data_IF_492065713771
#
_entry.id   IF_492065713771
#
_cell.length_a   1.000
_cell.length_b   1.000
_cell.length_c   1.000
_cell.angle_alpha   90.00
_cell.angle_beta   90.00
_cell.angle_gamma   90.00
#
_symmetry.space_group_name_H-M   'P 1'
#
loop_
_entity.id
_entity.type
_entity.pdbx_description
1 polymer ?
#
# COMPACT_ATOMS: atom_id res chain seq x y z
N UNK A 1 -9.09 -14.01 1.38
CA UNK A 1 -10.24 -13.62 0.18
C UNK A 1 -9.69 -14.25 -1.07
N UNK A 2 -10.58 -13.78 -2.15
CA UNK A 2 -10.21 -14.14 -3.62
C UNK A 2 -9.03 -13.76 -4.40
N UNK A 3 -8.25 -12.56 -3.58
CA UNK A 3 -6.85 -12.25 -3.85
C UNK A 3 -5.99 -12.79 -3.42
N UNK A 4 -6.21 -13.66 -1.89
CA UNK A 4 -4.94 -14.31 -1.78
C UNK A 4 -4.97 -16.14 -2.39
N UNK A 5 -6.44 -16.52 -3.25
CA UNK A 5 -6.35 -17.36 -3.47
C UNK A 5 -5.68 -17.32 -5.51
N UNK A 6 -5.55 -16.39 -5.47
CA UNK A 6 -5.03 -15.95 -7.07
C UNK A 6 -4.05 -15.01 -7.41
N UNK A 7 -3.44 -14.50 -6.56
CA UNK A 7 -2.14 -13.83 -6.15
C UNK A 7 -0.96 -14.23 -5.58
N UNK A 8 0.13 -14.60 -5.51
CA UNK A 8 1.06 -14.94 -4.67
C UNK A 8 2.02 -13.69 -3.58
N UNK A 9 1.75 -14.72 -2.80
CA UNK A 9 2.38 -13.51 -1.57
C UNK A 9 3.29 -11.77 -1.63
N UNK A 10 4.24 -11.87 -2.38
CA UNK A 10 4.75 -10.87 -3.09
C UNK A 10 3.87 -9.73 -3.95
N UNK A 11 2.37 -10.08 -3.79
CA UNK A 11 1.91 -8.96 -4.77
C UNK A 11 0.88 -8.36 -3.63
N UNK A 12 0.31 -9.56 -2.51
CA UNK A 12 -0.86 -9.55 -2.08
C UNK A 12 -0.07 -8.63 -0.53
N UNK A 13 0.93 -9.07 0.31
CA UNK A 13 1.44 -8.89 1.30
C UNK A 13 1.64 -7.00 1.56
N UNK A 14 2.20 -6.61 0.65
CA UNK A 14 2.37 -4.78 0.07
C UNK A 14 0.95 -4.35 0.33
N UNK A 15 0.03 -4.88 -0.06
CA UNK A 15 -1.44 -4.59 0.17
C UNK A 15 -2.34 -4.56 1.10
N UNK A 16 -2.02 -5.74 1.76
CA UNK A 16 -2.27 -5.89 3.33
C UNK A 16 -1.67 -5.08 3.72
N UNK A 17 -0.37 -4.87 4.08
CA UNK A 17 0.66 -3.81 4.43
C UNK A 17 0.30 -2.23 4.56
N UNK A 18 -0.54 -2.18 3.39
CA UNK A 18 -0.62 -0.34 3.27
C UNK A 18 -1.38 0.71 3.99
N UNK A 19 -1.71 0.03 4.99
CA UNK A 19 -2.67 0.64 5.94
C UNK A 19 -1.42 1.25 7.23
N UNK A 20 -0.61 0.05 7.84
CA UNK A 20 0.78 -0.40 8.55
C UNK A 20 2.24 0.87 7.83
N UNK A 21 1.96 0.70 6.72
CA UNK A 21 2.81 1.76 5.61
C UNK A 21 2.37 2.77 6.25
N UNK A 22 1.68 3.54 6.35
CA UNK A 22 1.18 4.97 6.17
C UNK A 22 1.37 5.80 8.01
N UNK A 23 1.23 4.18 8.51
CA UNK A 23 0.90 4.45 10.21
C UNK A 23 2.76 4.93 10.54
N UNK A 24 3.67 3.83 9.63
CA UNK A 24 5.34 3.92 9.89
C UNK A 24 5.92 5.16 9.71
N UNK A 25 5.63 5.82 8.01
CA UNK A 25 5.71 6.69 7.35
C UNK A 25 6.13 7.83 8.33
N UNK A 26 4.54 7.98 9.06
CA UNK A 26 4.27 8.94 9.86
C UNK A 26 4.84 9.31 11.21
N UNK A 27 5.57 7.61 11.26
CA UNK A 27 6.63 7.71 12.67
C UNK A 27 7.87 8.18 12.17
N UNK A 28 8.09 7.12 11.14
CA UNK A 28 9.77 7.53 10.84
C UNK A 28 10.23 8.96 9.59
N UNK A 29 9.45 9.32 9.38
CA UNK A 29 9.32 10.58 8.51
C UNK A 29 8.60 12.15 9.10
N UNK A 30 9.18 12.81 9.64
CA UNK A 30 8.55 14.02 10.29
C UNK A 30 7.77 14.60 8.98
N UNK A 31 8.01 14.67 8.38
CA UNK A 31 7.72 15.51 6.98
C UNK A 31 6.78 14.84 6.49
N UNK A 32 6.34 13.65 6.87
CA UNK A 32 5.16 13.03 5.75
C UNK A 32 3.90 13.57 6.15
N UNK A 33 3.63 13.41 7.47
CA UNK A 33 2.16 13.68 7.61
C UNK A 33 2.16 15.12 6.82
N UNK A 34 2.84 16.19 7.02
CA UNK A 34 2.41 17.12 5.82
C UNK A 34 1.94 17.14 4.46
N UNK A 35 2.67 16.17 3.72
CA UNK A 35 2.01 15.67 2.66
C UNK A 35 0.66 14.66 2.24
N UNK A 36 0.42 14.25 3.36
CA UNK A 36 -1.17 13.62 3.38
C UNK A 36 -2.11 14.63 2.90
N UNK A 37 -3.03 13.65 2.09
CA UNK A 37 -4.06 14.53 1.76
C UNK A 37 -4.94 14.42 3.16
N UNK A 38 -6.35 15.27 3.40
CA UNK A 38 -7.27 15.78 4.10
C UNK A 38 -7.41 14.45 4.75
N UNK A 39 -8.08 13.31 3.76
CA UNK A 39 -8.59 12.16 3.61
C UNK A 39 -8.03 11.10 4.29
N UNK A 40 -6.57 11.20 4.06
CA UNK A 40 -5.74 10.32 4.55
C UNK A 40 -5.37 10.46 6.21
N UNK A 41 -5.08 11.70 6.33
CA UNK A 41 -5.14 12.59 7.19
C UNK A 41 -6.39 12.19 8.75
N UNK A 42 -6.99 12.05 8.28
CA UNK A 42 -8.83 11.89 8.76
C UNK A 42 -8.34 10.19 9.41
N UNK A 43 -8.42 9.36 8.05
CA UNK A 43 -8.65 7.99 8.31
C UNK A 43 -7.09 7.37 9.15
N UNK A 44 -6.11 8.13 9.00
CA UNK A 44 -4.70 8.09 9.97
C UNK A 44 -4.77 8.05 11.15
N UNK A 45 -5.80 9.48 11.80
CA UNK A 45 -5.75 9.24 13.13
C UNK A 45 -7.27 8.50 13.82
N UNK A 46 -7.55 7.60 12.71
CA UNK A 46 -9.08 6.16 13.24
C UNK A 46 -8.15 5.03 13.09
N UNK A 47 -7.12 5.02 12.70
CA UNK A 47 -6.49 3.81 12.04
C UNK A 47 -4.95 3.76 13.55
N UNK A 48 -5.34 4.64 14.68
CA UNK A 48 -4.42 4.50 15.44
C UNK A 48 -3.28 5.33 15.61
N UNK A 49 -2.82 6.36 14.33
CA UNK A 49 -2.30 7.39 14.67
C UNK A 49 -0.53 6.76 14.03
N UNK A 50 0.30 7.59 13.97
CA UNK A 50 1.84 7.39 14.05
C UNK A 50 2.21 5.94 14.22
N UNK A 51 2.99 4.88 14.04
CA UNK A 51 3.39 4.14 14.79
C UNK A 51 4.54 4.23 16.42
N UNK A 52 4.37 3.43 17.09
CA UNK A 52 5.17 3.49 18.12
C UNK A 52 6.44 2.93 17.99
N UNK A 53 7.40 3.40 18.45
CA UNK A 53 9.09 2.32 18.76
C UNK A 53 9.18 1.05 18.13
N UNK A 54 8.07 0.59 19.45
CA UNK A 54 7.85 -0.99 19.41
C UNK A 54 6.76 -1.48 18.16
N UNK A 55 5.86 -0.78 17.48
CA UNK A 55 4.96 -1.39 16.46
C UNK A 55 6.22 -1.08 14.82
N UNK A 56 7.22 0.16 15.32
CA UNK A 56 8.27 0.42 14.22
C UNK A 56 9.18 -1.29 14.26
N UNK A 57 9.54 -1.55 14.86
CA UNK A 57 10.44 -2.64 15.37
C UNK A 57 9.72 -3.79 14.48
N UNK A 58 8.86 -4.35 15.01
CA UNK A 58 7.26 -5.26 14.68
C UNK A 58 7.23 -5.05 13.38
N UNK A 59 7.07 -4.09 12.36
CA UNK A 59 6.59 -3.69 11.12
C UNK A 59 7.82 -3.88 10.28
N UNK A 60 9.05 -3.70 10.86
CA UNK A 60 10.52 -3.99 9.63
C UNK A 60 10.74 -5.14 9.76
N UNK A 61 10.44 -6.42 10.55
CA UNK A 61 10.28 -7.54 10.59
C UNK A 61 9.57 -8.26 9.71
N UNK A 62 8.92 -7.44 8.84
CA UNK A 62 7.62 -8.19 7.72
C UNK A 62 8.91 -7.83 6.83
N UNK A 63 8.95 -9.05 5.93
CA UNK A 63 9.99 -8.74 4.47
C UNK A 63 8.85 -8.52 3.58
N UNK A 64 8.01 -7.91 3.78
CA UNK A 64 7.24 -7.37 2.90
C UNK A 64 6.92 -5.64 3.13
N UNK A 65 7.58 -5.21 3.97
CA UNK A 65 7.46 -4.09 4.39
C UNK A 65 7.82 -2.69 3.96
N UNK A 66 9.42 -2.96 3.07
CA UNK A 66 9.67 -1.99 2.08
C UNK A 66 8.80 -1.81 1.00
N UNK A 67 8.10 -3.02 0.08
CA UNK A 67 7.58 -2.93 -0.97
C UNK A 67 5.84 -2.57 -0.27
N UNK A 68 5.55 -2.42 1.05
CA UNK A 68 4.30 -1.82 1.92
C UNK A 68 4.57 -0.05 1.42
N UNK A 69 6.17 0.52 1.91
CA UNK A 69 6.57 1.56 1.82
C UNK A 69 6.44 1.84 0.10
N UNK A 70 7.11 1.72 -0.45
CA UNK A 70 6.84 1.85 -1.64
C UNK A 70 5.43 2.29 -2.10
N UNK A 71 4.57 1.56 -1.90
CA UNK A 71 3.41 0.85 -2.63
C UNK A 71 2.14 2.30 -1.78
N UNK A 72 2.63 2.48 -0.35
CA UNK A 72 2.06 3.82 -0.01
C UNK A 72 2.76 4.78 -0.61
N UNK A 73 3.71 5.34 -0.43
CA UNK A 73 4.04 6.55 -1.30
C UNK A 73 3.65 6.58 -2.30
N UNK A 74 3.62 5.71 -3.56
CA UNK A 74 2.98 6.23 -4.75
C UNK A 74 0.99 6.20 -4.35
N UNK A 75 0.65 5.58 -3.89
CA UNK A 75 -0.66 5.57 -3.19
C UNK A 75 -0.98 7.25 -3.13
N UNK A 76 0.21 7.88 -1.80
CA UNK A 76 0.15 8.83 -1.27
C UNK A 76 -0.18 10.25 -2.66
N UNK A 77 0.79 9.93 -3.43
CA UNK A 77 0.77 10.54 -4.28
C UNK A 77 -0.17 10.48 -5.94
N UNK A 78 -1.10 9.42 -5.52
CA UNK A 78 -1.82 9.48 -7.03
C UNK A 78 -3.54 9.72 -6.56
N UNK A 79 -2.79 11.60 -6.85
CA UNK A 79 -4.12 12.43 -6.39
C UNK A 79 -3.77 13.51 -7.47
N UNK A 80 -3.65 13.51 -8.40
CA UNK A 80 -2.93 14.38 -9.41
C UNK A 80 -4.30 14.59 -10.51
N UNK A 81 -5.72 15.43 -10.48
CA UNK A 81 -6.19 15.45 -11.06
C UNK A 81 -5.79 15.41 -12.78
N UNK A 82 -6.88 15.36 -13.57
CA UNK A 82 -6.47 15.28 -14.84
C UNK A 82 -5.05 14.70 -15.61
N UNK A 83 -4.79 13.57 -14.34
CA UNK A 83 -3.51 13.09 -15.29
C UNK A 83 -3.73 11.89 -15.91
N UNK A 84 -3.45 12.26 -17.43
CA UNK A 84 -3.68 11.07 -18.41
C UNK A 84 -2.80 9.68 -17.77
N UNK A 85 -3.53 8.88 -17.51
CA UNK A 85 -2.71 7.26 -17.50
C UNK A 85 -3.53 6.44 -18.39
N UNK A 86 -2.68 5.41 -18.93
CA UNK A 86 -3.53 3.99 -19.36
C UNK A 86 -4.07 3.39 -18.71
N UNK A 87 -5.05 3.17 -20.01
CA UNK A 87 -6.67 2.38 -19.43
C UNK A 87 -6.21 1.31 -18.36
N UNK A 88 -6.73 0.47 -17.80
CA UNK A 88 -6.62 -0.55 -17.26
C UNK A 88 -6.38 -1.68 -17.88
N UNK A 89 -6.97 -1.91 -19.28
CA UNK A 89 -6.11 -2.58 -19.97
C UNK A 89 -4.93 -2.93 -20.70
N UNK A 90 -4.15 -1.58 -20.39
CA UNK A 90 -2.94 -1.94 -20.93
C UNK A 90 -1.89 -1.96 -19.89
N UNK A 91 -2.54 -2.48 -18.46
CA UNK A 91 -2.04 -3.64 -17.44
C UNK A 91 -2.26 -5.41 -17.45
N UNK A 92 -3.75 -5.46 -18.34
CA UNK A 92 -4.18 -6.88 -17.70
C UNK A 92 -3.02 -7.68 -18.65
N UNK A 93 -2.47 -7.94 -19.45
CA UNK A 93 -1.22 -9.06 -19.34
C UNK A 93 -0.26 -8.85 -18.56
N UNK A 94 0.37 -7.74 -17.95
CA UNK A 94 1.01 -8.10 -16.56
C UNK A 94 -0.23 -8.76 -15.50
N UNK A 95 -1.00 -8.35 -15.11
CA UNK A 95 -1.85 -8.35 -14.31
C UNK A 95 -1.88 -10.09 -14.31
N UNK A 96 -2.50 -10.63 -15.37
CA UNK A 96 -2.70 -11.69 -15.55
C UNK A 96 -1.51 -13.06 -15.68
N UNK A 97 -0.42 -12.32 -16.15
CA UNK A 97 1.25 -13.02 -15.80
C UNK A 97 1.24 -13.87 -14.72
N UNK A 98 0.91 -12.62 -13.45
CA UNK A 98 0.92 -12.48 -12.08
C UNK A 98 0.27 -14.07 -11.07
N UNK A 99 -1.01 -14.17 -11.96
CA UNK A 99 -2.06 -15.23 -11.31
C UNK A 99 -1.24 -16.55 -11.47
N UNK A 100 -1.40 -16.65 -10.26
CA UNK A 100 -1.23 -18.70 -9.82
C UNK A 100 -1.96 -18.93 -10.00
N UNK A 101 -3.37 -19.13 -10.31
CA UNK A 101 -4.55 -19.94 -10.18
C UNK A 101 -5.15 -19.61 -11.07
N UNK A 102 -6.19 -20.19 -12.01
CA UNK A 102 -7.32 -19.66 -13.05
C UNK A 102 -8.26 -19.24 -12.42
N UNK A 103 -8.85 -17.81 -13.07
CA UNK A 103 -10.09 -17.04 -12.30
C UNK A 103 -11.18 -17.93 -13.23
N UNK A 104 -12.11 -18.67 -12.28
CA UNK A 104 -13.50 -19.14 -12.52
C UNK A 104 -14.42 -17.96 -12.98
N UNK A 105 -14.86 -18.05 -14.23
CA UNK A 105 -16.02 -17.32 -14.00
C UNK A 105 -17.23 -17.88 -13.55
#
# INVERSE_FOLDING_TARGET
TLATAVFPEPIIEPIRLHVPAKRYLCAVDAQYWSGLSDGSKISLVKQGGPMTEREIDDFELDPSYEAAVRLRRIDDRAKILDLEVPPLSHYAEAVFSLLTAPIQR
#
